data_IF_841554923401
#
_entry.id   IF_841554923401
#
_cell.length_a   1.000
_cell.length_b   1.000
_cell.length_c   1.000
_cell.angle_alpha   90.00
_cell.angle_beta   90.00
_cell.angle_gamma   90.00
#
_symmetry.space_group_name_H-M   'P 1'
#
loop_
_entity.id
_entity.type
_entity.pdbx_description
1 polymer ?
#
# COMPACT_ATOMS: atom_id res chain seq x y z
N UNK A 1 -22.22 15.72 -0.03
CA UNK A 1 -22.47 14.54 -1.33
C UNK A 1 -23.42 14.77 -2.09
N UNK A 2 -24.78 14.62 -1.09
CA UNK A 2 -26.41 14.42 -2.07
C UNK A 2 -26.46 15.99 -3.06
N UNK A 3 -25.90 17.14 -2.33
CA UNK A 3 -25.76 18.52 -3.17
C UNK A 3 -25.41 18.85 -4.29
N UNK A 4 -23.94 18.14 -3.99
CA UNK A 4 -23.14 17.74 -5.36
C UNK A 4 -23.71 16.61 -6.46
N UNK A 5 -24.02 15.34 -5.80
CA UNK A 5 -24.11 14.70 -6.87
C UNK A 5 -25.76 15.39 -7.78
N UNK A 6 -26.63 16.10 -6.70
CA UNK A 6 -27.93 16.12 -7.40
C UNK A 6 -27.68 17.50 -8.05
N UNK A 7 -27.45 18.46 -7.33
CA UNK A 7 -27.61 20.14 -7.97
C UNK A 7 -26.52 20.06 -9.36
N UNK A 8 -25.25 19.85 -9.42
CA UNK A 8 -23.80 19.70 -10.05
C UNK A 8 -24.19 18.75 -10.74
N UNK A 9 -24.63 17.49 -10.64
CA UNK A 9 -25.12 16.43 -11.68
C UNK A 9 -23.27 15.76 -12.00
N UNK A 10 -22.63 15.40 -10.40
CA UNK A 10 -21.74 14.83 -10.95
C UNK A 10 -21.62 14.11 -9.82
N UNK A 11 -21.31 12.40 -10.50
CA UNK A 11 -21.19 11.22 -10.07
C UNK A 11 -20.34 11.89 -8.62
N UNK A 12 -20.67 11.14 -7.12
CA UNK A 12 -20.28 11.28 -5.83
C UNK A 12 -19.98 9.54 -5.51
N UNK A 13 -18.66 9.33 -5.11
CA UNK A 13 -18.43 8.31 -4.44
C UNK A 13 -17.98 8.34 -2.79
N UNK A 14 -18.82 8.13 -2.19
CA UNK A 14 -18.30 7.95 -0.50
C UNK A 14 -17.47 6.75 -0.24
N UNK A 15 -16.24 7.18 1.01
CA UNK A 15 -15.04 6.47 0.93
C UNK A 15 -14.29 6.50 2.57
N UNK A 16 -13.97 5.40 3.07
CA UNK A 16 -13.72 5.64 4.62
C UNK A 16 -14.75 5.41 5.48
N UNK A 17 -14.84 6.26 6.53
CA UNK A 17 -16.01 5.97 7.57
C UNK A 17 -17.33 6.32 6.95
N UNK A 18 -17.43 7.10 5.98
CA UNK A 18 -18.79 7.14 4.94
C UNK A 18 -19.01 6.31 4.23
N UNK A 19 -18.36 5.61 3.81
CA UNK A 19 -18.81 4.30 2.47
C UNK A 19 -19.40 3.33 2.90
N UNK A 20 -20.59 3.00 1.71
CA UNK A 20 -21.87 2.94 2.42
C UNK A 20 -21.33 0.93 1.92
N UNK A 21 -20.29 1.07 1.04
CA UNK A 21 -19.93 -0.70 0.81
C UNK A 21 -18.35 -0.73 0.85
N UNK A 22 -18.39 -1.85 1.57
CA UNK A 22 -17.00 -2.01 2.24
C UNK A 22 -15.88 -2.08 1.41
N UNK A 23 -15.59 -2.49 -0.12
CA UNK A 23 -15.07 -2.23 -1.13
C UNK A 23 -14.60 -0.32 -1.33
N UNK A 24 -15.46 0.04 -0.87
CA UNK A 24 -15.13 1.61 -1.33
C UNK A 24 -14.58 2.49 -0.16
N UNK A 25 -14.48 1.50 0.87
CA UNK A 25 -13.62 2.27 2.26
C UNK A 25 -12.23 2.56 1.39
N UNK A 26 -11.34 1.92 1.03
CA UNK A 26 -9.99 2.30 0.37
C UNK A 26 -10.68 3.40 -0.86
N UNK A 27 -10.18 4.47 -0.67
CA UNK A 27 -10.20 5.74 -1.71
C UNK A 27 -9.50 5.38 -3.02
N UNK A 28 -7.93 3.94 -2.98
CA UNK A 28 -7.34 3.41 -4.43
C UNK A 28 -8.54 2.81 -4.72
N UNK A 29 -9.23 1.81 -4.14
CA UNK A 29 -10.21 1.26 -5.12
C UNK A 29 -11.26 1.84 -5.87
N UNK A 30 -11.90 2.96 -5.70
CA UNK A 30 -12.38 3.88 -6.37
C UNK A 30 -11.85 4.75 -7.42
N UNK A 31 -10.60 5.16 -6.76
CA UNK A 31 -9.36 5.59 -7.72
C UNK A 31 -8.87 4.84 -8.74
N UNK A 32 -8.92 3.64 -8.81
CA UNK A 32 -8.70 2.70 -9.71
C UNK A 32 -9.06 2.69 -11.19
N UNK A 33 -8.18 3.03 -12.30
CA UNK A 33 -8.64 3.42 -13.52
C UNK A 33 -8.32 4.62 -13.64
N UNK A 34 -8.01 5.60 -12.72
CA UNK A 34 -8.26 6.80 -12.77
C UNK A 34 -9.37 7.62 -13.71
N UNK A 35 -9.25 8.26 -14.11
CA UNK A 35 -9.79 10.03 -15.26
C UNK A 35 -10.28 8.80 -15.93
N UNK A 36 -9.46 8.26 -17.12
CA UNK A 36 -9.30 6.89 -17.99
C UNK A 36 -10.33 5.93 -17.96
N UNK A 37 -10.21 5.25 -17.18
CA UNK A 37 -11.11 4.25 -16.85
C UNK A 37 -12.46 4.18 -16.32
N UNK A 38 -12.83 5.73 -16.05
CA UNK A 38 -13.90 6.29 -15.05
C UNK A 38 -15.55 6.19 -16.30
N UNK A 39 -15.13 6.09 -17.46
CA UNK A 39 -16.52 5.72 -18.50
C UNK A 39 -17.24 4.17 -18.31
N UNK A 40 -15.78 3.44 -17.99
CA UNK A 40 -15.86 2.05 -18.31
C UNK A 40 -16.60 1.73 -16.82
N UNK A 41 -15.94 2.58 -15.74
CA UNK A 41 -16.81 2.20 -14.25
C UNK A 41 -17.57 2.70 -14.05
N UNK A 42 -18.12 3.45 -14.54
CA UNK A 42 -19.96 4.29 -14.41
C UNK A 42 -20.97 3.13 -15.26
N UNK A 43 -19.80 2.84 -15.90
CA UNK A 43 -21.02 1.77 -17.02
C UNK A 43 -21.26 0.26 -15.78
N UNK A 44 -20.75 0.12 -15.04
CA UNK A 44 -20.58 -1.54 -14.22
C UNK A 44 -21.91 -0.66 -13.15
N UNK A 45 -22.72 -1.69 -13.11
CA UNK A 45 -23.65 -2.22 -12.08
C UNK A 45 -23.20 -2.11 -10.62
N UNK A 46 -21.97 -2.33 -10.49
CA UNK A 46 -21.66 -2.59 -9.02
C UNK A 46 -20.62 -1.46 -8.86
N UNK A 47 -20.47 -0.15 -9.80
CA UNK A 47 -20.04 1.42 -9.64
C UNK A 47 -21.07 2.47 -9.47
N UNK A 48 -22.16 2.18 -9.19
CA UNK A 48 -23.23 3.07 -9.21
C UNK A 48 -22.81 3.79 -8.39
N UNK A 49 -22.73 5.29 -8.46
CA UNK A 49 -22.31 6.83 -7.64
C UNK A 49 -23.51 6.62 -6.33
N UNK A 50 -22.78 6.73 -5.15
CA UNK A 50 -23.83 7.07 -4.07
C UNK A 50 -24.72 8.77 -4.47
N UNK A 51 -24.35 9.46 -5.19
CA UNK A 51 -25.22 10.24 -5.38
C UNK A 51 -24.58 10.68 -7.07
N UNK A 52 -25.62 11.37 -7.62
CA UNK A 52 -25.70 11.81 -8.82
C UNK A 52 -25.49 10.77 -9.90
N UNK A 53 -25.51 11.36 -11.41
CA UNK A 53 -26.04 10.42 -12.34
C UNK A 53 -24.59 9.57 -12.26
N UNK A 54 -24.80 8.05 -12.54
CA UNK A 54 -24.36 7.06 -13.53
C UNK A 54 -23.69 7.68 -14.92
N UNK A 55 -23.57 8.47 -15.39
CA UNK A 55 -23.05 9.16 -16.35
C UNK A 55 -21.62 9.96 -16.31
N UNK A 56 -20.66 9.59 -17.33
CA UNK A 56 -19.50 10.13 -17.31
C UNK A 56 -19.51 12.05 -17.46
N UNK A 57 -19.09 12.65 -16.88
CA UNK A 57 -19.20 13.71 -17.03
C UNK A 57 -17.61 14.37 -17.60
N UNK A 58 -17.33 15.04 -19.07
CA UNK A 58 -15.83 15.25 -19.24
C UNK A 58 -14.97 16.29 -18.31
N UNK A 59 -16.05 17.02 -18.07
CA UNK A 59 -15.39 18.14 -17.35
C UNK A 59 -15.53 18.18 -15.97
N UNK A 60 -16.06 17.65 -15.46
CA UNK A 60 -15.63 17.19 -13.80
C UNK A 60 -15.39 15.54 -13.23
N UNK A 61 -15.03 14.91 -14.39
CA UNK A 61 -15.20 13.19 -13.73
C UNK A 61 -16.17 12.98 -12.75
N UNK A 62 -15.43 12.40 -11.65
CA UNK A 62 -16.52 12.23 -10.76
C UNK A 62 -15.62 12.68 -9.54
N UNK A 63 -16.10 12.98 -8.29
CA UNK A 63 -15.94 13.18 -6.84
C UNK A 63 -15.55 12.38 -5.81
N UNK A 64 -14.79 12.50 -5.02
CA UNK A 64 -14.78 11.25 -4.05
C UNK A 64 -15.08 12.71 -2.74
N UNK A 65 -15.87 11.71 -1.47
CA UNK A 65 -16.17 12.49 -0.47
C UNK A 65 -16.28 11.44 0.75
N UNK A 66 -15.31 11.51 1.87
CA UNK A 66 -15.29 10.51 2.88
C UNK A 66 -15.15 11.89 4.58
N UNK A 67 -15.19 10.45 5.50
CA UNK A 67 -15.15 11.07 6.74
C UNK A 67 -14.48 10.17 7.17
N UNK A 68 -12.77 10.71 8.01
CA UNK A 68 -11.91 9.89 8.47
C UNK A 68 -11.27 10.60 9.81
N UNK A 69 -10.27 9.61 10.79
CA UNK A 69 -9.34 10.56 11.41
C UNK A 69 -8.39 11.07 10.57
N UNK A 70 -7.75 12.02 11.58
CA UNK A 70 -6.87 12.54 11.15
C UNK A 70 -5.47 12.38 10.09
N UNK A 71 -5.36 12.63 9.49
CA UNK A 71 -3.87 11.91 8.32
C UNK A 71 -2.84 12.92 8.53
N UNK A 72 -2.00 12.02 9.33
CA UNK A 72 -0.63 12.94 9.40
C UNK A 72 0.32 12.85 8.07
N UNK A 73 0.30 13.70 7.11
CA UNK A 73 1.77 13.82 5.95
C UNK A 73 3.06 13.71 6.72
N UNK A 74 3.80 13.51 6.35
CA UNK A 74 4.98 13.31 6.93
C UNK A 74 6.34 12.77 5.90
N UNK A 75 7.28 13.59 5.38
CA UNK A 75 8.36 13.36 4.62
C UNK A 75 9.90 13.11 5.38
N UNK A 76 10.21 12.31 4.96
CA UNK A 76 12.00 11.95 4.97
C UNK A 76 12.58 12.09 4.40
N UNK A 77 13.73 12.74 4.18
CA UNK A 77 14.97 13.00 3.00
C UNK A 77 16.10 12.45 3.53
N UNK A 78 16.69 11.86 2.35
CA UNK A 78 17.82 11.06 2.47
C UNK A 78 18.73 11.89 1.41
N UNK A 79 20.10 11.37 2.08
CA UNK A 79 21.28 11.72 1.21
C UNK A 79 21.73 11.10 0.38
N UNK A 80 20.77 11.02 -1.00
CA UNK A 80 20.46 10.36 -2.23
C UNK A 80 20.16 10.80 -3.00
N UNK A 81 20.08 10.76 -4.51
CA UNK A 81 19.01 10.68 -5.34
C UNK A 81 18.63 9.50 -6.11
N UNK A 82 19.22 8.23 -5.40
CA UNK A 82 18.63 6.96 -6.17
C UNK A 82 17.38 6.62 -5.54
N UNK A 83 16.08 6.97 -6.35
CA UNK A 83 14.91 6.82 -6.10
C UNK A 83 14.62 4.98 -5.07
N UNK A 84 15.54 3.96 -5.97
CA UNK A 84 15.18 2.89 -5.43
C UNK A 84 15.16 2.33 -3.95
N UNK A 85 16.36 3.55 -3.54
CA UNK A 85 16.91 3.07 -2.03
C UNK A 85 15.35 3.85 -0.95
N UNK A 86 15.00 4.96 -1.85
CA UNK A 86 13.92 5.38 -0.71
C UNK A 86 12.79 4.62 -0.50
N UNK A 87 12.48 3.72 -2.56
CA UNK A 87 11.33 3.07 -2.39
C UNK A 87 11.80 1.47 -1.60
N UNK A 88 12.59 0.90 -1.67
CA UNK A 88 12.63 0.26 -0.44
C UNK A 88 12.79 0.10 0.83
N UNK A 89 13.17 1.04 1.19
CA UNK A 89 12.45 1.57 2.69
C UNK A 89 10.80 1.63 2.98
N UNK A 90 10.63 2.85 2.26
CA UNK A 90 9.33 2.85 1.95
C UNK A 90 8.54 1.76 1.91
N UNK A 91 9.04 0.54 1.55
CA UNK A 91 8.22 -0.82 1.09
C UNK A 91 8.32 -1.53 2.12
N UNK A 92 9.44 -1.70 3.18
CA UNK A 92 9.65 -2.11 4.42
C UNK A 92 8.97 -1.18 5.27
N UNK A 93 8.81 -0.19 5.55
CA UNK A 93 7.80 0.39 6.80
C UNK A 93 6.59 0.83 6.43
N UNK A 94 5.84 0.48 5.66
CA UNK A 94 4.74 0.54 5.08
C UNK A 94 3.82 -0.84 5.03
N UNK A 95 2.62 -0.44 6.13
CA UNK A 95 1.54 -1.59 5.86
C UNK A 95 1.64 -2.64 5.51
N UNK A 96 1.30 -2.01 4.05
CA UNK A 96 1.10 -3.45 2.80
C UNK A 96 2.12 -4.08 2.69
N UNK A 97 3.60 -3.86 3.04
CA UNK A 97 4.57 -4.56 2.76
C UNK A 97 4.99 -4.54 1.52
N UNK A 98 5.80 -5.65 0.74
CA UNK A 98 5.91 -5.66 -0.72
C UNK A 98 6.36 -7.31 -0.93
N UNK A 99 6.54 -7.41 -2.13
CA UNK A 99 6.96 -9.08 -2.51
C UNK A 99 8.27 -9.21 -1.53
N UNK A 100 8.57 -10.31 -1.23
CA UNK A 100 9.10 -11.21 -0.79
C UNK A 100 11.02 -11.29 -2.19
N UNK A 101 11.71 -11.09 -2.01
CA UNK A 101 12.60 -11.59 -2.86
C UNK A 101 14.07 -12.40 -2.36
N UNK A 102 14.68 -12.70 -2.78
CA UNK A 102 15.81 -13.90 -2.59
C UNK A 102 16.51 -12.51 -2.33
N UNK A 103 17.71 -13.00 -1.12
CA UNK A 103 18.56 -12.18 -0.78
C UNK A 103 19.71 -11.99 -1.95
N UNK A 104 19.91 -10.65 -2.21
CA UNK A 104 20.90 -10.42 -2.87
C UNK A 104 22.51 -10.02 -2.21
N UNK A 105 23.37 -10.99 -2.23
CA UNK A 105 24.72 -10.53 -1.59
C UNK A 105 25.91 -8.99 -2.36
N UNK A 106 24.91 -8.97 -3.37
CA UNK A 106 26.25 -7.88 -3.69
C UNK A 106 25.62 -6.93 -4.04
N UNK A 107 24.12 -6.34 -3.21
CA UNK A 107 23.70 -5.51 -3.51
C UNK A 107 22.51 -4.77 -1.78
N UNK A 108 22.65 -3.53 -1.46
CA UNK A 108 22.39 -3.07 -0.34
C UNK A 108 20.76 -2.82 -0.49
N UNK A 109 20.20 -3.07 -1.97
CA UNK A 109 18.96 -2.77 -2.07
C UNK A 109 18.13 -4.13 -2.38
N UNK A 110 17.61 -4.65 -1.50
CA UNK A 110 16.49 -5.67 -1.19
C UNK A 110 15.83 -5.49 -2.79
N UNK A 111 15.52 -4.41 -3.16
CA UNK A 111 14.51 -4.76 -4.99
C UNK A 111 15.60 -5.28 -5.90
N UNK A 112 17.11 -5.20 -5.82
CA UNK A 112 17.77 -5.90 -6.88
C UNK A 112 17.84 -7.90 -6.84
N UNK A 113 17.00 -8.50 -5.92
CA UNK A 113 16.86 -9.56 -5.81
C UNK A 113 15.45 -10.19 -6.41
N UNK A 114 15.80 -11.05 -6.76
CA UNK A 114 14.20 -11.75 -7.78
C UNK A 114 13.28 -12.06 -6.69
N UNK A 115 12.07 -11.55 -7.44
CA UNK A 115 10.55 -12.10 -6.66
C UNK A 115 10.77 -13.85 -6.73
N UNK A 116 10.28 -13.60 -5.09
CA UNK A 116 9.85 -14.75 -4.73
C UNK A 116 8.62 -15.42 -4.71
N UNK A 117 8.27 -16.34 -4.98
CA UNK A 117 6.49 -16.45 -5.75
C UNK A 117 5.98 -18.18 -5.30
N UNK A 118 4.84 -17.54 -4.65
CA UNK A 118 3.88 -19.13 -4.31
C UNK A 118 4.21 -20.06 -5.83
N UNK A 119 4.16 -21.14 -5.48
CA UNK A 119 4.32 -22.69 -6.27
C UNK A 119 3.04 -23.64 -5.46
N UNK A 120 3.04 -24.79 -6.33
CA UNK A 120 2.15 -25.47 -6.03
C UNK A 120 3.14 -26.47 -5.08
N UNK A 121 2.62 -26.80 -3.87
CA UNK A 121 3.42 -27.67 -2.50
C UNK A 121 4.70 -26.34 -1.85
N UNK A 122 4.43 -25.36 -2.17
CA UNK A 122 5.72 -24.51 -1.65
C UNK A 122 5.01 -23.58 -1.54
N UNK A 123 5.02 -22.89 0.18
CA UNK A 123 3.99 -21.86 0.37
C UNK A 123 5.17 -21.22 0.97
N UNK A 124 6.51 -20.19 0.75
CA UNK A 124 7.14 -19.56 1.36
C UNK A 124 6.80 -18.68 2.58
N UNK A 125 7.16 -18.31 3.49
CA UNK A 125 7.24 -17.48 4.32
C UNK A 125 7.58 -15.80 3.94
N UNK A 126 6.99 -14.77 4.36
CA UNK A 126 6.92 -13.71 4.04
C UNK A 126 8.88 -13.27 4.34
N UNK A 127 8.64 -13.58 5.87
CA UNK A 127 9.93 -12.93 6.99
C UNK A 127 11.33 -14.06 6.82
N UNK A 128 10.89 -15.64 6.97
CA UNK A 128 11.74 -16.12 7.05
C UNK A 128 12.21 -17.12 6.12
N UNK A 129 12.91 -18.37 6.06
CA UNK A 129 13.59 -19.39 4.91
C UNK A 129 12.65 -20.15 5.23
N UNK A 130 11.61 -20.50 6.01
CA UNK A 130 10.44 -21.18 5.95
C UNK A 130 9.37 -21.74 5.01
N UNK A 131 9.52 -22.73 4.66
CA UNK A 131 8.75 -23.18 2.99
C UNK A 131 7.80 -24.38 4.06
N UNK A 132 6.11 -24.02 3.64
CA UNK A 132 5.35 -25.22 3.80
C UNK A 132 5.26 -25.44 2.29
N UNK A 133 4.54 -26.72 2.63
CA UNK A 133 3.58 -27.36 1.53
C UNK A 133 1.94 -27.47 1.60
N UNK A 134 1.48 -26.84 2.37
CA UNK A 134 0.32 -26.17 2.61
C UNK A 134 -0.38 -25.07 3.12
N UNK A 135 -1.03 -24.53 2.85
CA UNK A 135 -2.09 -22.68 2.91
C UNK A 135 -2.25 -22.58 4.59
N UNK A 136 -2.91 -24.15 5.09
CA UNK A 136 -3.09 -23.86 6.57
C UNK A 136 -1.77 -23.74 7.57
N UNK A 137 -0.62 -24.54 7.12
CA UNK A 137 0.05 -24.73 8.01
C UNK A 137 1.14 -23.65 7.91
N UNK A 138 1.26 -22.75 6.64
CA UNK A 138 2.22 -21.55 6.82
C UNK A 138 1.30 -19.99 7.12
N UNK A 139 -0.31 -20.13 7.36
CA UNK A 139 -1.15 -19.11 8.11
C UNK A 139 -0.36 -19.52 9.63
N UNK A 140 -0.36 -20.80 10.14
CA UNK A 140 -0.10 -21.17 11.62
C UNK A 140 1.23 -20.74 12.14
N UNK A 141 2.47 -20.65 11.07
CA UNK A 141 3.56 -20.36 11.27
C UNK A 141 3.38 -19.23 11.54
N UNK A 142 3.17 -18.15 10.60
CA UNK A 142 3.31 -16.64 10.47
C UNK A 142 2.42 -16.27 12.02
N UNK A 143 1.28 -16.97 11.92
CA UNK A 143 0.81 -16.57 13.65
C UNK A 143 1.86 -17.02 14.82
N UNK A 144 2.43 -17.98 14.23
CA UNK A 144 2.82 -18.55 15.72
C UNK A 144 4.38 -17.61 16.09
N UNK A 145 5.09 -17.44 14.41
CA UNK A 145 6.33 -17.24 14.78
C UNK A 145 6.71 -15.85 14.64
N UNK A 146 5.60 -14.93 13.84
CA UNK A 146 5.86 -13.46 12.93
C UNK A 146 4.82 -12.70 13.65
N UNK A 147 3.71 -13.21 14.50
CA UNK A 147 2.42 -12.32 15.11
C UNK A 147 1.73 -11.26 13.79
N UNK A 148 1.55 -12.12 12.42
CA UNK A 148 0.78 -11.39 11.32
C UNK A 148 -0.05 -12.34 10.51
N UNK A 149 -1.34 -11.57 10.18
CA UNK A 149 -2.26 -12.26 9.48
C UNK A 149 -2.06 -12.63 8.13
N UNK A 150 -1.32 -13.62 7.69
CA UNK A 150 -1.42 -13.75 6.10
C UNK A 150 -3.18 -13.74 5.26
N UNK A 151 -4.06 -14.19 5.91
CA UNK A 151 -5.37 -14.02 5.58
C UNK A 151 -5.63 -12.47 5.26
N UNK A 152 -5.50 -11.89 6.45
CA UNK A 152 -5.70 -10.09 6.26
C UNK A 152 -4.99 -9.54 4.95
N UNK A 153 -3.45 -9.82 5.08
CA UNK A 153 -2.67 -9.72 3.98
C UNK A 153 -3.03 -9.88 2.77
N UNK A 154 -3.69 -11.27 2.06
CA UNK A 154 -3.97 -11.36 1.29
C UNK A 154 -5.32 -10.85 0.77
N UNK A 155 -6.28 -10.31 1.59
CA UNK A 155 -7.38 -9.39 1.69
C UNK A 155 -6.59 -7.59 1.42
N UNK A 156 -5.82 -7.52 1.65
CA UNK A 156 -5.15 -6.22 1.50
C UNK A 156 -4.86 -6.12 -0.06
N UNK A 157 -4.40 -7.54 -0.54
CA UNK A 157 -3.55 -7.19 -1.80
C UNK A 157 -4.38 -7.78 -3.29
N UNK A 158 -5.77 -8.45 -2.41
CA UNK A 158 -6.75 -8.80 -3.56
C UNK A 158 -6.18 -10.58 -4.13
N UNK A 159 -5.29 -11.18 -3.44
CA UNK A 159 -5.41 -12.50 -3.39
C UNK A 159 -6.02 -12.95 -3.18
N UNK A 160 -6.30 -14.52 -4.00
CA UNK A 160 -7.00 -15.18 -3.69
C UNK A 160 -6.42 -16.79 -3.90
N UNK A 161 -6.72 -17.72 -2.77
CA UNK A 161 -5.85 -18.64 -2.67
C UNK A 161 -6.03 -19.64 -3.42
N UNK A 162 -6.91 -19.89 -4.68
CA UNK A 162 -7.26 -20.55 -5.53
C UNK A 162 -6.62 -19.87 -6.85
N UNK A 163 -6.00 -18.70 -6.78
CA UNK A 163 -5.21 -18.39 -7.71
C UNK A 163 -4.03 -17.69 -7.09
N UNK A 164 -3.34 -18.29 -6.28
CA UNK A 164 -1.82 -17.83 -5.87
C UNK A 164 -1.07 -17.95 -6.35
N UNK A 165 -1.18 -19.41 -7.02
CA UNK A 165 0.49 -20.02 -7.53
C UNK A 165 0.71 -19.03 -8.70
N UNK A 166 2.20 -18.73 -8.43
CA UNK A 166 2.94 -17.42 -9.45
C UNK A 166 2.47 -15.93 -9.26
N UNK A 167 1.57 -16.26 -8.45
CA UNK A 167 2.17 -14.31 -7.37
C UNK A 167 2.92 -15.03 -6.57
N UNK A 168 3.23 -13.32 -6.21
CA UNK A 168 4.40 -12.68 -5.48
C UNK A 168 4.23 -13.53 -4.05
N UNK A 169 5.11 -13.47 -3.24
CA UNK A 169 4.80 -14.03 -1.91
C UNK A 169 4.91 -12.57 -0.77
N UNK A 170 4.21 -12.80 -0.16
CA UNK A 170 4.33 -10.96 0.37
C UNK A 170 5.25 -11.01 1.39
N UNK A 171 5.85 -10.21 1.97
CA UNK A 171 6.64 -9.94 2.83
C UNK A 171 6.00 -8.55 3.66
N UNK A 172 5.39 -8.22 4.76
CA UNK A 172 4.23 -7.69 5.55
C UNK A 172 5.31 -6.18 5.59
N UNK A 173 5.15 -5.26 6.00
CA UNK A 173 5.78 -4.22 6.71
C UNK A 173 5.59 -4.09 7.99
N UNK A 174 6.55 -3.28 8.43
CA UNK A 174 6.99 -3.65 9.92
C UNK A 174 6.00 -2.57 10.68
N UNK A 175 5.06 -1.21 10.17
CA UNK A 175 4.03 -0.90 10.78
C UNK A 175 2.84 -0.85 10.53
N UNK A 176 1.85 -0.64 10.81
CA UNK A 176 0.33 -0.70 10.74
C UNK A 176 0.15 0.57 10.47
N UNK A 177 -1.14 1.11 9.68
CA UNK A 177 -1.74 2.40 9.64
C UNK A 177 -0.39 3.65 8.52
N UNK A 178 0.70 2.59 8.35
CA UNK A 178 1.29 3.81 7.38
C UNK A 178 1.21 3.05 6.07
N UNK A 179 1.27 4.04 5.18
CA UNK A 179 1.19 4.16 3.73
C UNK A 179 2.47 4.80 3.43
N UNK A 180 3.41 4.55 2.61
CA UNK A 180 4.32 4.97 2.02
C UNK A 180 5.24 4.49 0.93
N UNK A 181 5.69 5.84 -0.24
CA UNK A 181 6.05 5.45 -1.45
C UNK A 181 7.40 6.39 -1.05
N UNK A 182 8.59 5.88 -1.88
CA UNK A 182 10.07 6.80 -2.26
C UNK A 182 9.78 7.17 -3.47
N UNK A 183 9.71 8.72 -3.52
CA UNK A 183 10.24 9.74 -4.71
C UNK A 183 11.62 10.27 -5.04
N UNK A 184 11.65 11.27 -6.15
CA UNK A 184 12.82 12.21 -5.94
C UNK A 184 12.06 13.27 -5.99
N UNK A 185 12.78 14.19 -5.02
CA UNK A 185 12.33 15.98 -4.76
C UNK A 185 13.14 16.27 -5.57
N UNK A 186 13.15 17.09 -7.21
CA UNK A 186 14.07 17.30 -8.14
C UNK A 186 14.75 18.43 -7.89
N UNK A 187 13.96 19.26 -7.50
CA UNK A 187 14.09 20.87 -6.65
C UNK A 187 15.40 21.20 -5.39
N UNK A 188 15.03 19.71 -4.98
CA UNK A 188 16.13 19.85 -3.79
C UNK A 188 17.33 18.76 -4.19
N UNK A 189 17.49 18.14 -5.08
CA UNK A 189 18.61 16.66 -5.75
C UNK A 189 18.09 15.92 -4.63
N UNK A 190 16.93 15.46 -3.77
CA UNK A 190 17.11 14.24 -3.07
C UNK A 190 16.27 13.45 -2.75
N UNK A 191 16.27 12.19 -2.70
CA UNK A 191 15.48 11.16 -2.46
C UNK A 191 14.52 11.06 -1.06
N UNK A 192 13.26 11.18 -1.41
CA UNK A 192 12.48 11.36 -0.31
C UNK A 192 11.42 10.24 0.16
N UNK A 193 11.54 10.04 1.58
CA UNK A 193 10.08 8.60 1.75
C UNK A 193 8.96 9.70 2.31
N UNK A 194 7.98 9.90 1.26
CA UNK A 194 7.08 10.32 1.63
C UNK A 194 5.81 9.24 1.91
N UNK A 195 4.89 9.75 3.30
CA UNK A 195 4.56 8.85 4.50
C UNK A 195 2.96 9.30 4.85
N UNK A 196 2.42 8.59 4.73
CA UNK A 196 0.83 8.91 5.17
C UNK A 196 0.30 8.08 6.57
N UNK A 197 0.32 8.92 7.67
CA UNK A 197 0.02 8.17 8.85
C UNK A 197 -1.54 8.18 8.99
N UNK A 198 -1.96 7.27 9.27
CA UNK A 198 -3.51 7.09 8.90
C UNK A 198 -4.16 6.82 10.33
N UNK A 199 -3.19 6.42 11.37
CA UNK A 199 -3.75 6.16 12.54
C UNK A 199 -2.38 6.81 13.18
N UNK A 200 -1.98 7.63 13.90
CA UNK A 200 -0.86 8.36 14.40
C UNK A 200 -0.69 7.61 15.91
N UNK A 201 -2.00 7.42 16.43
CA UNK A 201 -2.17 6.89 17.78
C UNK A 201 -1.57 5.21 18.06
N UNK A 202 -1.65 4.66 16.85
CA UNK A 202 -1.50 3.46 17.03
C UNK A 202 -0.23 2.98 16.64
N UNK A 203 0.43 4.24 15.64
CA UNK A 203 1.73 4.30 15.04
C UNK A 203 2.25 5.80 15.34
N UNK A 204 2.95 5.64 16.46
CA UNK A 204 3.67 7.31 16.17
C UNK A 204 4.51 7.30 15.01
N UNK A 205 4.55 9.36 15.10
CA UNK A 205 5.64 9.12 14.08
C UNK A 205 7.57 9.11 14.01
N UNK A 206 7.83 9.35 15.38
CA UNK A 206 9.25 9.19 15.75
C UNK A 206 9.56 7.58 15.60
N UNK A 207 8.77 6.69 16.29
CA UNK A 207 8.97 5.09 15.86
C UNK A 207 9.66 4.71 14.75
N UNK A 208 8.48 5.26 13.88
CA UNK A 208 8.72 5.54 12.10
C UNK A 208 10.03 5.90 11.10
N UNK A 209 10.27 7.51 12.19
CA UNK A 209 11.45 8.37 11.89
C UNK A 209 12.72 7.13 12.48
N UNK A 210 12.72 6.53 13.27
CA UNK A 210 13.66 5.81 14.49
C UNK A 210 14.18 4.73 13.21
N UNK A 211 13.31 4.03 12.68
CA UNK A 211 13.36 2.95 12.05
C UNK A 211 13.73 3.28 11.10
N UNK A 212 13.41 4.41 9.72
CA UNK A 212 13.71 4.89 8.66
C UNK A 212 15.43 5.52 8.81
N UNK A 213 15.66 5.58 10.06
CA UNK A 213 17.55 6.34 10.13
C UNK A 213 18.06 4.85 10.25
N UNK A 214 17.59 3.43 11.15
CA UNK A 214 18.31 2.39 11.29
C UNK A 214 18.18 1.80 9.42
N UNK A 215 17.30 1.94 9.17
CA UNK A 215 17.12 1.15 7.51
C UNK A 215 17.82 2.15 6.31
N UNK A 216 18.08 3.39 6.95
CA UNK A 216 19.12 3.89 6.10
C UNK A 216 20.58 3.62 5.84
N UNK A 217 20.69 3.85 7.33
CA UNK A 217 22.29 3.38 7.74
C UNK A 217 23.00 1.60 7.42
N UNK A 218 21.70 0.92 7.14
CA UNK A 218 22.05 -0.88 6.95
C UNK A 218 21.98 -0.72 5.06
N UNK A 219 21.64 0.67 4.52
CA UNK A 219 21.81 0.55 2.89
C UNK A 219 23.08 1.79 2.30
N UNK A 220 23.66 1.96 3.57
CA UNK A 220 24.64 3.14 3.58
C UNK A 220 24.88 4.54 3.34
N UNK A 221 23.23 4.76 3.52
CA UNK A 221 22.64 6.16 3.47
C UNK A 221 22.42 6.95 4.56
N UNK A 222 21.96 8.08 4.80
CA UNK A 222 21.05 8.46 5.98
C UNK A 222 20.26 9.17 5.49
N UNK A 223 19.54 9.60 6.57
CA UNK A 223 18.35 10.75 7.04
C UNK A 223 18.88 11.97 6.63
N UNK A 224 18.61 12.96 6.23
CA UNK A 224 19.26 14.53 6.39
C UNK A 224 18.45 15.19 6.87
N UNK A 225 16.86 14.99 6.85
CA UNK A 225 15.49 15.95 7.70
C UNK A 225 14.58 15.32 6.86
N UNK A 226 13.40 15.68 8.18
CA UNK A 226 12.29 16.08 7.77
C UNK A 226 11.18 16.61 7.61
#
# INVERSE_FOLDING_TARGET
AKRVGNQLSIPVYLYEDSAQILERKNLANIRYGEYEGLREKLSNKSWIPDYGPSKFNERSGATTMGAREFLIAYNINLNTMDKRLATDIAFEIREKGRAKRAVNTYSLNSLDGDIVRYKKDQFPCGYCEYVSKSYEDIIKHNNQEHSYDLKDLFIKRSYNIKNIFGKPVIQPGIFKNVKAVGWIVKKYQRAQISINFTNYKQTPIHDVFDIVCKLAEKRGIRVTGS
#
